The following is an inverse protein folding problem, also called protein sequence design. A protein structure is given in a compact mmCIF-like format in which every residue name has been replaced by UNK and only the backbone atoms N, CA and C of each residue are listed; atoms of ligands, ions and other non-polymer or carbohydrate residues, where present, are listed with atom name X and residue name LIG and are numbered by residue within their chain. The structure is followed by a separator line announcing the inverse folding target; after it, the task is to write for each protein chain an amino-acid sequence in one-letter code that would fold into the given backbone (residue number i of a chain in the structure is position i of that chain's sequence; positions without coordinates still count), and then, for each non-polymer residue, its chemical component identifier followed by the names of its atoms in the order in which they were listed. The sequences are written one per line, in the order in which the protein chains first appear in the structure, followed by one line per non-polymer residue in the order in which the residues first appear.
data_IF_605106995799
#
_entry.id   IF_605106995799
#
_cell.length_a   1.000
_cell.length_b   1.000
_cell.length_c   1.000
_cell.angle_alpha   90.00
_cell.angle_beta   90.00
_cell.angle_gamma   90.00
#
_symmetry.space_group_name_H-M   'P 1'
#
loop_
_entity.id
_entity.type
_entity.pdbx_description
1 polymer ?
#
# COMPACT_ATOMS: atom_id res chain seq x y z
N UNK A 1 15.83 29.27 1.78
CA UNK A 1 16.06 27.21 2.27
C UNK A 1 14.96 26.97 1.56
N UNK A 2 15.10 26.08 0.67
CA UNK A 2 13.96 25.23 -0.02
C UNK A 2 13.87 24.14 1.36
N UNK A 3 12.74 24.05 1.78
CA UNK A 3 12.34 23.21 3.31
C UNK A 3 12.69 22.07 2.92
N UNK A 4 13.79 20.90 3.24
CA UNK A 4 13.91 20.06 3.43
C UNK A 4 12.94 18.99 3.80
N UNK A 5 11.59 19.09 2.69
CA UNK A 5 10.63 18.62 3.54
C UNK A 5 11.20 16.74 3.36
N UNK A 6 10.16 15.69 4.03
CA UNK A 6 10.28 14.25 3.29
C UNK A 6 9.99 13.88 1.93
N UNK A 7 10.24 12.89 2.39
CA UNK A 7 9.55 11.97 0.44
C UNK A 7 8.64 10.75 1.48
N UNK A 8 7.45 11.30 0.80
CA UNK A 8 6.83 9.88 1.23
C UNK A 8 6.13 9.22 0.42
N UNK A 9 6.30 7.51 0.45
CA UNK A 9 5.26 7.04 -0.39
C UNK A 9 4.79 6.27 -0.16
N UNK A 10 3.45 5.85 -0.53
CA UNK A 10 2.21 4.79 0.08
C UNK A 10 2.13 3.59 -0.78
N UNK A 11 2.00 2.83 -0.23
CA UNK A 11 1.43 1.52 -0.99
C UNK A 11 0.24 0.32 -0.62
N UNK A 12 -0.55 0.18 -1.56
CA UNK A 12 -1.68 -1.01 -0.96
C UNK A 12 -0.79 -1.94 -1.86
N UNK A 13 -1.13 -3.21 -1.33
CA UNK A 13 -0.86 -4.70 -1.67
C UNK A 13 -1.88 -5.87 -1.20
N UNK A 14 -2.34 -6.90 -2.53
CA UNK A 14 -2.54 -7.90 -2.22
C UNK A 14 -1.46 -8.87 -2.14
N UNK A 15 -1.68 -9.49 -1.35
CA UNK A 15 -0.24 -10.65 -1.44
C UNK A 15 -0.69 -11.88 -0.51
N UNK A 16 -0.07 -12.84 -1.53
CA UNK A 16 -0.93 -14.55 -1.15
C UNK A 16 -0.07 -15.61 -1.49
N UNK A 17 -0.04 -16.43 -1.69
CA UNK A 17 0.85 -17.81 -2.66
C UNK A 17 1.23 -17.51 -4.19
N UNK A 18 -0.56 -17.96 -4.87
CA UNK A 18 -0.47 -18.07 -6.40
C UNK A 18 -1.83 -17.72 -6.70
N UNK A 19 -1.66 -17.01 -7.35
CA UNK A 19 -3.42 -16.06 -7.63
C UNK A 19 -2.99 -15.56 -8.89
N UNK A 20 -4.61 -15.32 -9.53
CA UNK A 20 -4.81 -14.36 -11.09
C UNK A 20 -4.34 -13.20 -10.62
N UNK A 21 -3.48 -12.45 -10.98
CA UNK A 21 -3.65 -11.25 -11.44
C UNK A 21 -4.52 -9.99 -11.77
N UNK A 22 -5.26 -10.96 -12.92
CA UNK A 22 -5.83 -10.30 -13.80
C UNK A 22 -7.46 -10.67 -13.21
N UNK A 23 -7.84 -11.66 -12.75
CA UNK A 23 -8.78 -11.75 -11.81
C UNK A 23 -9.01 -10.33 -11.01
N UNK A 24 -8.00 -10.60 -10.07
CA UNK A 24 -8.11 -9.26 -8.97
C UNK A 24 -8.07 -8.14 -9.46
N UNK A 25 -7.39 -7.38 -10.79
CA UNK A 25 -7.11 -6.37 -11.59
C UNK A 25 -8.72 -6.06 -12.48
N UNK A 26 -9.37 -7.08 -12.94
CA UNK A 26 -10.71 -7.07 -13.08
C UNK A 26 -11.98 -6.89 -12.10
N UNK A 27 -12.03 -7.54 -11.24
CA UNK A 27 -13.01 -7.21 -9.86
C UNK A 27 -12.44 -6.14 -9.44
N UNK A 28 -10.99 -5.61 -8.92
CA UNK A 28 -11.10 -4.41 -8.19
C UNK A 28 -11.49 -3.13 -9.61
N UNK A 29 -11.72 -3.47 -10.83
CA UNK A 29 -11.28 -2.49 -11.66
C UNK A 29 -10.77 -1.10 -11.42
N UNK A 30 -9.40 -1.25 -10.97
CA UNK A 30 -8.46 -0.79 -10.75
C UNK A 30 -7.23 -1.18 -11.29
N UNK A 31 -6.01 -0.56 -12.21
CA UNK A 31 -5.10 -0.81 -13.00
C UNK A 31 -4.06 -0.85 -11.36
N UNK A 32 -3.30 -2.07 -11.41
CA UNK A 32 -1.98 -2.02 -10.03
C UNK A 32 -0.95 -1.01 -11.19
N UNK A 33 -0.09 -0.40 -10.39
CA UNK A 33 0.99 0.36 -10.45
C UNK A 33 2.58 -0.77 -11.18
N UNK A 34 2.12 -1.89 -9.89
CA UNK A 34 2.79 -3.13 -10.81
C UNK A 34 2.10 -4.34 -9.97
N UNK A 35 2.58 -5.49 -10.53
CA UNK A 35 1.95 -7.09 -10.33
C UNK A 35 3.77 -7.80 -9.88
N UNK A 36 4.08 -8.47 -9.30
CA UNK A 36 5.18 -10.09 -9.26
C UNK A 36 4.49 -11.12 -9.09
N UNK A 37 5.32 -12.17 -9.87
CA UNK A 37 4.85 -13.52 -9.28
C UNK A 37 5.72 -14.22 -8.32
N UNK A 38 5.36 -15.08 -7.95
CA UNK A 38 6.51 -16.12 -6.98
C UNK A 38 7.60 -16.47 -7.96
N UNK A 39 7.52 -16.29 -8.99
CA UNK A 39 8.60 -16.95 -10.11
C UNK A 39 9.95 -15.87 -10.15
N UNK A 40 9.29 -14.49 -9.78
CA UNK A 40 10.42 -13.29 -10.01
C UNK A 40 11.14 -13.25 -8.44
N UNK A 41 10.99 -14.43 -7.30
CA UNK A 41 11.64 -14.38 -6.05
C UNK A 41 13.32 -15.23 -6.30
N UNK A 42 13.97 -15.01 -6.25
CA UNK A 42 15.48 -15.98 -6.23
C UNK A 42 15.69 -16.46 -5.30
N UNK A 43 14.39 -16.54 -4.18
CA UNK A 43 14.35 -17.76 -2.87
C UNK A 43 12.62 -18.06 -2.87
N UNK A 44 12.92 -19.33 -3.45
CA UNK A 44 11.02 -19.81 -3.32
C UNK A 44 10.85 -19.48 -2.14
N UNK A 45 11.44 -20.09 -0.79
CA UNK A 45 10.52 -20.24 0.13
C UNK A 45 10.43 -18.82 0.81
N UNK A 46 10.63 -17.82 0.24
CA UNK A 46 9.95 -16.76 0.38
C UNK A 46 9.13 -15.90 -0.65
N UNK A 47 8.99 -16.66 -1.54
CA UNK A 47 8.51 -16.18 -2.42
C UNK A 47 6.66 -16.32 -2.26
N UNK A 48 5.78 -15.17 -3.17
CA UNK A 48 4.81 -14.54 -2.87
C UNK A 48 4.38 -13.87 -3.95
N UNK A 49 3.34 -14.08 -4.69
CA UNK A 49 2.31 -13.52 -5.57
C UNK A 49 1.98 -12.09 -4.96
N UNK A 50 2.43 -11.15 -5.70
CA UNK A 50 1.41 -9.00 -5.16
C UNK A 50 1.12 -8.71 -6.08
N UNK A 51 -0.03 -8.09 -5.87
CA UNK A 51 -0.98 -7.03 -6.84
C UNK A 51 -1.02 -5.94 -6.01
N UNK A 52 0.02 -4.75 -6.63
CA UNK A 52 0.75 -3.71 -5.86
C UNK A 52 0.04 -2.17 -6.40
N UNK A 53 -0.24 -1.65 -5.57
CA UNK A 53 -1.13 -0.41 -6.07
C UNK A 53 -0.09 0.91 -5.25
N UNK A 54 0.78 1.86 -5.91
CA UNK A 54 1.84 2.68 -5.27
C UNK A 54 1.37 4.07 -5.81
N UNK A 55 1.46 4.93 -4.68
CA UNK A 55 1.83 6.36 -5.31
C UNK A 55 3.10 6.61 -5.46
N UNK A 56 3.76 8.02 -6.52
CA UNK A 56 5.18 8.13 -6.67
C UNK A 56 5.13 8.89 -5.12
N UNK A 57 6.86 8.59 -5.30
CA UNK A 57 7.42 8.97 -3.62
C UNK A 57 7.79 10.97 -3.79
N UNK A 58 6.79 11.26 -2.91
CA UNK A 58 6.84 12.98 -3.27
C UNK A 58 7.07 13.60 -2.32
N UNK A 59 7.51 14.80 -1.92
CA UNK A 59 7.90 15.24 -1.15
C UNK A 59 6.18 16.00 0.06
N UNK A 60 6.30 15.40 1.44
CA UNK A 60 4.93 15.56 1.77
C UNK A 60 5.38 15.99 3.28
N UNK A 61 4.19 16.16 3.93
CA UNK A 61 3.98 17.08 4.97
C UNK A 61 3.71 16.29 6.18
N UNK A 62 2.70 15.49 5.60
CA UNK A 62 1.74 14.71 6.39
C UNK A 62 1.54 12.88 5.61
N UNK A 63 2.04 11.75 6.06
CA UNK A 63 1.31 10.45 5.44
C UNK A 63 0.43 9.77 4.81
N UNK A 64 -0.22 11.16 5.61
CA UNK A 64 -2.27 11.02 5.02
C UNK A 64 -2.26 11.19 3.92
N UNK A 65 -1.46 12.34 3.94
CA UNK A 65 -1.66 12.79 1.82
C UNK A 65 -2.04 11.90 1.31
N UNK A 66 -0.49 11.05 1.37
CA UNK A 66 -0.23 9.60 0.46
C UNK A 66 -1.14 8.41 0.48
N UNK A 67 -1.43 8.42 1.64
CA UNK A 67 -2.48 7.37 2.05
C UNK A 67 -3.96 7.92 1.33
N UNK A 68 -4.63 9.05 1.61
CA UNK A 68 -5.48 9.21 0.63
C UNK A 68 -5.88 9.17 -0.49
N UNK A 69 -4.79 9.36 -1.37
CA UNK A 69 -4.64 9.04 -3.03
C UNK A 69 -4.98 7.46 -2.95
N UNK A 70 -4.90 6.49 -2.62
CA UNK A 70 -4.52 5.48 -2.22
C UNK A 70 -5.73 4.81 -1.97
N UNK A 71 -6.41 5.78 -1.05
CA UNK A 71 -8.06 5.82 -0.78
C UNK A 71 -9.38 6.33 -2.12
N UNK A 72 -8.90 7.47 -2.59
CA UNK A 72 -9.35 7.84 -3.74
C UNK A 72 -9.82 6.90 -5.00
N UNK A 73 -8.61 5.83 -5.35
CA UNK A 73 -8.40 4.65 -5.99
C UNK A 73 -9.81 3.50 -5.33
N UNK A 74 -9.38 3.54 -4.38
CA UNK A 74 -10.08 2.21 -3.68
C UNK A 74 -11.36 2.11 -2.64
N UNK A 75 -11.81 3.45 -2.77
CA UNK A 75 -12.98 4.01 -1.89
C UNK A 75 -14.09 2.77 -2.50
N UNK A 76 -15.07 2.34 -1.98
CA UNK A 76 -16.01 1.73 -2.33
C UNK A 76 -15.74 0.38 -2.61
N UNK A 77 -14.49 -0.22 -2.52
CA UNK A 77 -14.30 -1.47 -2.84
C UNK A 77 -13.96 -2.26 -1.58
N UNK A 78 -13.83 -2.21 -0.33
CA UNK A 78 -13.68 -2.43 0.95
C UNK A 78 -14.23 -3.34 0.65
N UNK A 79 -15.57 -3.99 0.05
CA UNK A 79 -16.05 -5.21 0.47
C UNK A 79 -15.71 -6.27 -0.84
N UNK A 80 -15.27 -5.65 -1.86
CA UNK A 80 -14.70 -6.77 -3.25
C UNK A 80 -13.18 -7.28 -2.86
N UNK A 81 -12.59 -6.39 -2.18
CA UNK A 81 -11.33 -6.28 -0.89
C UNK A 81 -11.23 -7.30 -0.30
N UNK A 82 -12.22 -7.36 0.89
CA UNK A 82 -12.16 -8.48 1.76
C UNK A 82 -13.02 -9.80 0.97
N UNK A 83 -13.92 -9.93 0.09
CA UNK A 83 -14.25 -10.96 -0.80
C UNK A 83 -12.87 -11.78 -1.36
N UNK A 84 -12.18 -10.81 -2.42
CA UNK A 84 -10.81 -11.42 -2.79
C UNK A 84 -9.79 -12.16 -2.14
N UNK A 85 -9.55 -11.48 -0.44
CA UNK A 85 -8.74 -11.80 0.51
C UNK A 85 -9.24 -13.15 0.89
N UNK A 86 -10.43 -12.98 1.14
CA UNK A 86 -11.11 -14.88 1.64
C UNK A 86 -10.83 -15.94 0.67
N UNK A 87 -11.53 -15.31 -0.77
CA UNK A 87 -11.64 -16.07 -1.61
C UNK A 87 -10.11 -16.92 -2.08
N UNK A 88 -9.33 -15.87 -2.09
CA UNK A 88 -7.79 -16.24 -2.27
C UNK A 88 -6.86 -16.43 -1.46
N UNK A 89 -7.45 -16.51 -0.36
CA UNK A 89 -6.67 -15.97 0.62
C UNK A 89 -5.57 -15.24 0.58
N UNK A 90 -5.79 -13.83 0.14
CA UNK A 90 -4.65 -12.84 0.31
C UNK A 90 -4.70 -11.88 1.99
N UNK A 91 -3.26 -11.35 1.87
CA UNK A 91 -3.07 -10.16 2.71
C UNK A 91 -3.50 -8.96 2.83
N UNK A 92 -3.94 -8.30 3.18
CA UNK A 92 -4.14 -7.02 2.43
C UNK A 92 -3.26 -6.24 3.52
N UNK A 93 -2.12 -5.38 2.74
CA UNK A 93 -1.16 -4.50 3.53
C UNK A 93 -1.17 -3.10 2.76
N UNK A 94 -0.92 -2.39 3.73
CA UNK A 94 -0.40 -1.11 3.63
C UNK A 94 0.96 -0.41 3.87
N UNK A 95 2.00 -0.61 2.84
CA UNK A 95 3.18 0.15 3.59
C UNK A 95 3.16 1.96 3.14
N UNK A 96 3.95 2.27 4.12
CA UNK A 96 4.13 4.15 4.35
C UNK A 96 5.77 4.25 4.46
N UNK A 97 6.55 4.47 3.40
CA UNK A 97 8.19 4.92 2.81
C UNK A 97 8.45 6.42 3.14
N UNK A 98 9.10 6.26 4.37
CA UNK A 98 9.40 7.80 4.39
C UNK A 98 10.89 7.91 4.65
N UNK A 99 11.34 8.91 3.99
CA UNK A 99 13.10 9.41 3.39
C UNK A 99 12.83 10.87 3.87
N UNK A 100 13.90 10.70 5.37
CA UNK A 100 13.90 12.60 5.62
C UNK A 100 15.18 12.47 6.33
N UNK A 101 15.05 13.76 6.92
CA UNK A 101 17.00 14.35 7.77
C UNK A 101 16.03 14.33 8.66
N UNK A 102 17.57 14.26 9.79
CA UNK A 102 17.28 14.77 11.10
C UNK A 102 16.41 16.03 11.46
N UNK A 103 15.28 15.47 11.94
CA UNK A 103 13.96 16.67 12.30
C UNK A 103 13.51 17.08 11.90
N UNK A 104 12.73 16.63 10.27
CA UNK A 104 11.77 16.80 9.32
C UNK A 104 11.06 15.94 8.82
N UNK A 105 11.03 15.20 9.49
CA UNK A 105 9.42 14.20 9.75
C UNK A 105 8.36 14.72 9.57
N UNK A 106 7.64 13.98 8.47
CA UNK A 106 6.45 14.53 8.74
C UNK A 106 5.99 13.94 9.40
N UNK A 107 4.57 14.90 9.75
CA UNK A 107 2.98 14.68 10.65
C UNK A 107 2.49 12.89 10.41
N UNK A 108 2.64 12.20 10.91
CA UNK A 108 2.32 10.64 11.46
C UNK A 108 0.82 10.59 11.75
N UNK A 109 -0.15 11.02 11.38
CA UNK A 109 -1.44 10.26 11.38
C UNK A 109 -2.51 10.07 10.41
N UNK A 110 -2.88 8.99 11.36
CA UNK A 110 -3.85 8.46 10.38
C UNK A 110 -5.36 9.03 10.86
N UNK A 111 -5.74 9.55 9.68
CA UNK A 111 -7.28 9.93 9.86
C UNK A 111 -8.34 8.86 10.02
N UNK A 112 -9.75 9.88 11.16
CA UNK A 112 -10.98 8.60 11.22
C UNK A 112 -10.68 7.60 9.75
N UNK A 113 -11.09 8.40 8.85
CA UNK A 113 -11.36 7.70 7.44
C UNK A 113 -10.56 6.65 6.80
N UNK A 114 -8.97 7.10 7.11
CA UNK A 114 -7.82 5.87 6.33
C UNK A 114 -7.67 4.81 7.75
N UNK A 115 -8.46 5.12 9.43
CA UNK A 115 -8.53 4.13 10.19
C UNK A 115 -9.24 3.44 9.65
N UNK A 116 -10.36 3.38 9.50
CA UNK A 116 -11.73 3.26 9.10
C UNK A 116 -11.76 2.52 7.96
N UNK A 117 -10.86 2.88 6.88
CA UNK A 117 -10.96 2.31 5.41
C UNK A 117 -10.03 0.65 5.94
N UNK A 118 -8.87 0.83 6.45
CA UNK A 118 -7.78 -0.52 6.86
C UNK A 118 -8.30 -1.18 7.66
N UNK A 119 -8.98 -0.96 8.26
CA UNK A 119 -10.37 -2.03 9.18
C UNK A 119 -11.18 -2.53 8.81
N UNK A 120 -11.52 -1.86 7.80
CA UNK A 120 -12.61 -2.50 7.05
C UNK A 120 -12.19 -3.64 5.95
N UNK A 121 -11.04 -3.01 5.71
CA UNK A 121 -10.43 -4.60 4.60
C UNK A 121 -9.05 -5.42 5.60
N UNK A 122 -9.70 -5.69 6.75
CA UNK A 122 -8.41 -6.19 7.67
C UNK A 122 -7.37 -6.21 7.23
N UNK A 123 -6.87 -4.95 6.99
CA UNK A 123 -5.47 -4.89 6.28
C UNK A 123 -4.22 -4.39 7.71
N UNK A 124 -3.41 -5.08 7.66
CA UNK A 124 -2.05 -4.15 8.09
C UNK A 124 -1.79 -3.09 7.55
N UNK A 125 -1.03 -2.25 8.62
CA UNK A 125 -0.18 -0.59 7.75
C UNK A 125 1.31 -0.67 8.52
N UNK A 126 2.35 -0.97 7.87
CA UNK A 126 3.51 -0.84 8.16
C UNK A 126 4.16 0.80 8.04
N UNK A 127 4.99 1.13 8.75
CA UNK A 127 5.96 2.44 8.75
C UNK A 127 7.50 2.26 8.22
N UNK A 128 7.86 2.62 7.19
CA UNK A 128 9.63 2.15 6.70
C UNK A 128 9.98 3.75 7.05
N UNK A 129 10.60 4.26 8.48
CA UNK A 129 11.68 5.56 8.27
C UNK A 129 12.51 5.39 7.77
N UNK A 130 13.22 5.86 6.87
CA UNK A 130 14.85 6.13 6.64
C UNK A 130 15.03 7.71 7.25
N UNK A 131 16.35 7.89 7.85
CA UNK A 131 16.74 8.63 8.41
C UNK A 131 18.26 9.06 7.75
N UNK A 132 18.42 9.93 6.71
CA UNK A 132 19.29 10.51 6.05
C UNK A 132 20.59 11.16 7.29
#
# INVERSE_FOLDING_TARGET
MESNLPKVRAGFYLVGDDFNLDYVTEKLNVSPTSTRTKNDFPVSTMAHTSWELETEKEFCKAVCWQIEKLLDKLRGKENIISELCNELNLEAIFTIVVNMESGDGPELVLTKEIVSFIGAVNAEIGFDLYID
#
